data_IF_702711295406
#
_entry.id   IF_702711295406
#
_cell.length_a   1.000
_cell.length_b   1.000
_cell.length_c   1.000
_cell.angle_alpha   90.00
_cell.angle_beta   90.00
_cell.angle_gamma   90.00
#
_symmetry.space_group_name_H-M   'P 1'
#
loop_
_entity.id
_entity.type
_entity.pdbx_description
1 polymer ?
#
# COMPACT_ATOMS: atom_id res chain seq x y z
N UNK A 1 55.35 -26.11 -3.02
CA UNK A 1 54.86 -25.40 -2.26
C UNK A 1 54.07 -23.95 -2.92
N UNK A 2 52.76 -24.14 -2.35
CA UNK A 2 51.87 -23.42 -3.47
C UNK A 2 51.49 -22.54 -1.70
N UNK A 3 51.25 -20.75 -1.34
CA UNK A 3 50.59 -20.74 -0.40
C UNK A 3 49.48 -19.75 -0.87
N UNK A 4 48.59 -20.07 -0.42
CA UNK A 4 47.33 -19.14 -0.48
C UNK A 4 46.69 -17.97 -0.47
N UNK A 5 45.71 -17.32 -0.90
CA UNK A 5 44.58 -16.19 -1.27
C UNK A 5 44.05 -15.40 -0.34
N UNK A 6 44.56 -14.49 -0.45
CA UNK A 6 43.64 -13.08 0.51
C UNK A 6 42.33 -13.35 0.67
N UNK A 7 41.52 -13.46 1.09
CA UNK A 7 40.38 -13.04 1.64
C UNK A 7 40.37 -11.54 2.14
N UNK A 8 39.99 -10.60 1.20
CA UNK A 8 39.74 -9.35 2.11
C UNK A 8 38.40 -9.16 2.39
N UNK A 9 37.71 -9.13 3.55
CA UNK A 9 36.62 -9.51 4.67
C UNK A 9 35.40 -8.02 4.00
N UNK A 10 34.37 -8.57 3.07
CA UNK A 10 33.29 -7.60 2.67
C UNK A 10 32.63 -6.75 4.29
N UNK A 11 32.48 -5.66 4.75
CA UNK A 11 32.02 -5.88 5.67
C UNK A 11 31.06 -5.66 6.17
N UNK A 12 29.81 -5.78 7.37
CA UNK A 12 28.68 -6.56 7.24
C UNK A 12 27.74 -5.46 6.89
N UNK A 13 27.08 -6.22 5.69
CA UNK A 13 26.10 -5.47 4.81
C UNK A 13 24.86 -5.10 5.95
N UNK A 14 23.61 -4.04 5.63
CA UNK A 14 22.63 -4.02 6.11
C UNK A 14 22.19 -5.06 7.01
N UNK A 15 20.82 -4.94 7.37
CA UNK A 15 20.04 -6.51 7.53
C UNK A 15 19.43 -6.83 6.85
N UNK A 16 19.55 -7.80 5.87
CA UNK A 16 18.51 -8.58 5.30
C UNK A 16 16.96 -7.76 4.74
N UNK A 17 16.59 -7.50 3.75
CA UNK A 17 15.25 -6.77 3.71
C UNK A 17 14.76 -7.97 3.97
N UNK A 18 13.44 -8.37 5.09
CA UNK A 18 12.73 -9.53 5.05
C UNK A 18 11.71 -9.66 3.81
N UNK A 19 12.15 -11.03 3.01
CA UNK A 19 11.08 -11.62 1.79
C UNK A 19 9.91 -11.40 2.34
N UNK A 20 9.01 -10.91 1.27
CA UNK A 20 8.01 -10.67 1.06
C UNK A 20 6.63 -11.45 1.92
N UNK A 21 7.23 -12.67 2.34
CA UNK A 21 6.80 -13.94 3.61
C UNK A 21 7.02 -13.13 4.76
N UNK A 22 8.10 -12.68 5.47
CA UNK A 22 8.38 -12.31 6.60
C UNK A 22 7.73 -11.04 6.97
N UNK A 23 7.41 -10.15 5.90
CA UNK A 23 6.78 -8.68 5.54
C UNK A 23 5.24 -8.94 6.20
N UNK A 24 4.34 -10.38 5.25
CA UNK A 24 3.35 -10.30 5.36
C UNK A 24 3.23 -11.10 6.92
N UNK A 25 3.97 -11.80 7.23
CA UNK A 25 3.93 -12.13 8.79
C UNK A 25 4.15 -10.85 10.07
N UNK A 26 4.52 -9.99 9.57
CA UNK A 26 4.42 -8.49 10.34
C UNK A 26 3.21 -8.14 10.32
N UNK A 27 2.53 -8.13 9.54
CA UNK A 27 1.14 -7.22 9.18
C UNK A 27 0.31 -8.17 9.96
N UNK A 28 0.05 -8.34 11.50
CA UNK A 28 -0.92 -8.91 12.41
C UNK A 28 -2.05 -8.49 12.21
N UNK A 29 -3.46 -9.09 11.50
CA UNK A 29 -4.79 -8.61 11.39
C UNK A 29 -5.10 -9.13 12.79
N UNK A 30 -6.45 -7.96 13.15
CA UNK A 30 -6.79 -7.67 14.11
C UNK A 30 -8.53 -7.87 14.58
N UNK A 31 -9.09 -8.18 13.06
CA UNK A 31 -10.39 -8.14 12.91
C UNK A 31 -10.76 -9.15 12.01
N UNK A 32 -11.58 -10.03 11.19
CA UNK A 32 -12.06 -10.39 10.14
C UNK A 32 -11.54 -9.92 8.68
N UNK A 33 -12.02 -8.48 8.67
CA UNK A 33 -11.71 -7.88 7.44
C UNK A 33 -9.93 -7.61 7.22
N UNK A 34 -9.74 -6.90 8.47
CA UNK A 34 -7.80 -7.10 8.39
C UNK A 34 -7.70 -8.67 7.79
N UNK A 35 -7.95 -9.91 8.53
CA UNK A 35 -7.44 -11.10 7.76
C UNK A 35 -8.31 -11.52 6.51
N UNK A 36 -9.43 -10.92 5.88
CA UNK A 36 -9.51 -11.29 4.67
C UNK A 36 -8.21 -10.46 3.45
N UNK A 37 -7.95 -9.34 4.07
CA UNK A 37 -6.77 -8.58 3.32
C UNK A 37 -5.51 -8.95 2.94
N UNK A 38 -5.31 -9.75 4.71
CA UNK A 38 -3.90 -10.28 4.82
C UNK A 38 -4.19 -11.62 3.50
N UNK A 39 -5.21 -12.43 3.50
CA UNK A 39 -5.35 -13.49 3.24
C UNK A 39 -5.20 -13.64 1.54
N UNK A 40 -6.05 -11.87 1.18
CA UNK A 40 -5.60 -11.77 -0.30
C UNK A 40 -4.28 -11.17 -0.87
N UNK A 41 -3.66 -10.68 0.05
CA UNK A 41 -2.21 -10.66 -0.09
C UNK A 41 -1.38 -11.48 -0.22
N UNK A 42 -1.34 -12.21 0.33
CA UNK A 42 -0.89 -13.74 0.53
C UNK A 42 -1.12 -14.66 -0.78
N UNK A 43 -2.51 -14.70 -1.55
CA UNK A 43 -2.35 -15.45 -2.44
C UNK A 43 -1.99 -15.15 -3.58
N UNK A 44 -2.17 -13.30 -3.68
CA UNK A 44 -1.75 -12.53 -4.97
C UNK A 44 -0.09 -13.14 -4.71
N UNK A 45 0.75 -12.73 -3.32
CA UNK A 45 2.13 -13.12 -3.27
C UNK A 45 2.93 -14.48 -4.13
N UNK A 46 2.02 -15.62 -3.28
CA UNK A 46 2.10 -17.14 -4.10
C UNK A 46 1.56 -17.44 -5.22
N UNK A 47 0.81 -16.85 -5.84
CA UNK A 47 0.27 -17.13 -7.33
C UNK A 47 1.21 -16.30 -8.14
N UNK A 48 2.38 -15.03 -7.77
CA UNK A 48 3.23 -14.69 -8.55
C UNK A 48 4.56 -15.30 -8.43
N UNK A 49 4.51 -16.26 -7.24
CA UNK A 49 5.66 -17.37 -7.16
C UNK A 49 5.76 -18.29 -7.83
N UNK A 50 4.45 -18.76 -7.57
CA UNK A 50 3.90 -20.22 -8.63
C UNK A 50 3.96 -19.75 -9.88
N UNK A 51 4.06 -18.83 -10.95
CA UNK A 51 3.57 -18.33 -12.54
C UNK A 51 5.16 -18.19 -12.74
N UNK A 52 6.17 -17.72 -11.88
CA UNK A 52 7.58 -17.86 -12.13
C UNK A 52 7.45 -16.61 -13.03
N UNK A 53 6.64 -15.16 -12.51
CA UNK A 53 6.66 -14.35 -13.39
C UNK A 53 8.34 -13.43 -13.02
N UNK A 54 8.81 -13.34 -13.94
CA UNK A 54 10.19 -12.79 -13.96
C UNK A 54 10.61 -11.30 -14.69
N UNK A 55 9.53 -10.84 -15.17
CA UNK A 55 9.41 -9.78 -16.07
C UNK A 55 9.93 -8.34 -15.28
N UNK A 56 9.75 -8.67 -13.97
CA UNK A 56 10.25 -7.60 -12.54
C UNK A 56 11.79 -7.71 -12.47
N UNK A 57 12.32 -8.94 -12.98
CA UNK A 57 13.52 -9.28 -11.93
C UNK A 57 14.79 -8.46 -11.81
N UNK A 58 14.91 -7.66 -10.55
CA UNK A 58 15.97 -7.07 -10.18
C UNK A 58 15.32 -5.68 -9.35
N UNK A 59 13.67 -5.77 -9.59
CA UNK A 59 12.80 -4.57 -8.90
C UNK A 59 12.91 -5.04 -7.78
N UNK A 60 13.01 -3.17 -6.87
CA UNK A 60 13.18 -3.88 -5.69
C UNK A 60 11.89 -3.93 -4.82
N UNK A 61 10.80 -4.03 -5.64
CA UNK A 61 9.26 -4.81 -5.15
C UNK A 61 9.00 -5.58 -6.54
N UNK A 62 8.19 -7.04 -6.46
CA UNK A 62 7.60 -7.24 -7.74
C UNK A 62 6.35 -7.54 -7.86
N UNK A 63 5.89 -6.76 -7.44
CA UNK A 63 4.24 -6.10 -7.65
C UNK A 63 3.84 -5.41 -6.67
N UNK A 64 2.53 -4.16 -6.45
CA UNK A 64 2.05 -3.41 -5.84
C UNK A 64 1.60 -4.45 -4.75
N UNK A 65 1.18 -5.70 -4.59
CA UNK A 65 1.17 -6.26 -3.42
C UNK A 65 2.28 -6.52 -2.88
N UNK A 66 3.81 -6.52 -3.03
CA UNK A 66 4.48 -7.30 -2.16
C UNK A 66 5.18 -5.50 -2.04
N UNK A 67 4.82 -4.36 -2.92
CA UNK A 67 5.08 -2.88 -1.89
C UNK A 67 4.18 -2.75 -1.00
N UNK A 68 3.18 -2.84 -1.27
CA UNK A 68 2.25 -2.87 -0.07
C UNK A 68 2.26 -3.72 1.38
N UNK A 69 2.79 -4.83 0.82
CA UNK A 69 3.10 -5.96 2.51
C UNK A 69 4.70 -5.24 2.73
N UNK A 70 5.64 -4.87 2.29
CA UNK A 70 6.70 -3.87 2.78
C UNK A 70 6.22 -2.88 3.59
N UNK A 71 5.62 -1.95 2.59
CA UNK A 71 5.48 -0.55 3.51
C UNK A 71 4.22 0.15 3.88
N UNK A 72 2.87 -0.87 3.66
CA UNK A 72 1.76 -0.77 3.87
C UNK A 72 1.76 -0.51 5.91
N UNK A 73 0.96 0.39 6.11
CA UNK A 73 0.73 0.33 7.47
C UNK A 73 -0.71 0.31 7.55
N UNK A 74 -1.76 -0.17 8.26
CA UNK A 74 -2.54 -0.61 9.13
C UNK A 74 -3.32 1.10 9.27
N UNK A 75 -4.58 1.27 8.92
CA UNK A 75 -5.10 2.36 9.46
C UNK A 75 -6.64 2.10 10.06
N UNK A 76 -6.72 2.91 10.94
CA UNK A 76 -8.04 2.66 11.73
C UNK A 76 -9.20 3.23 11.33
N UNK A 77 -10.62 2.27 11.02
CA UNK A 77 -11.79 3.11 10.38
C UNK A 77 -12.31 4.10 11.35
N UNK A 78 -12.46 5.11 10.98
CA UNK A 78 -13.50 5.98 12.24
C UNK A 78 -14.40 7.27 10.70
N UNK A 79 -15.19 7.34 11.19
CA UNK A 79 -16.24 8.15 10.81
C UNK A 79 -15.60 9.41 10.14
N UNK A 80 -16.30 9.79 9.21
CA UNK A 80 -16.15 10.72 8.70
C UNK A 80 -16.11 12.01 9.75
N UNK A 81 -14.78 12.88 9.65
CA UNK A 81 -14.98 14.36 10.30
C UNK A 81 -15.81 14.76 9.81
N UNK A 82 -17.19 16.07 10.67
CA UNK A 82 -17.62 17.18 9.76
C UNK A 82 -17.42 18.52 8.96
N UNK A 83 -15.47 18.39 9.17
CA UNK A 83 -15.18 19.34 8.24
C UNK A 83 -15.00 18.85 6.78
N UNK A 84 -14.68 17.54 6.58
CA UNK A 84 -14.67 16.66 5.08
C UNK A 84 -16.06 16.35 4.68
N UNK A 85 -16.46 16.87 3.53
CA UNK A 85 -17.29 16.62 2.58
C UNK A 85 -17.59 15.30 2.04
N UNK A 86 -18.72 14.72 2.01
CA UNK A 86 -18.53 13.20 1.45
C UNK A 86 -18.36 13.40 0.03
N UNK A 87 -17.88 12.70 -1.19
CA UNK A 87 -18.30 12.42 -2.53
C UNK A 87 -18.36 11.53 -3.20
N UNK A 88 -18.36 11.38 -4.48
CA UNK A 88 -19.21 10.56 -5.31
C UNK A 88 -18.51 9.20 -5.34
N UNK A 89 -19.16 8.37 -4.92
CA UNK A 89 -18.27 6.53 -4.90
C UNK A 89 -17.59 6.19 -6.21
N UNK A 90 -16.94 5.76 -6.09
CA UNK A 90 -16.27 5.05 -7.29
C UNK A 90 -14.86 6.09 -7.86
N UNK A 91 -15.05 7.15 -7.07
CA UNK A 91 -13.83 8.21 -7.39
C UNK A 91 -12.56 8.32 -6.43
N UNK A 92 -12.66 7.26 -5.62
CA UNK A 92 -11.75 7.21 -4.57
C UNK A 92 -10.31 7.85 -4.86
N UNK A 93 -9.77 7.38 -5.83
CA UNK A 93 -8.61 8.20 -5.75
C UNK A 93 -8.13 9.33 -6.17
N UNK A 94 -9.27 10.32 -6.88
CA UNK A 94 -9.75 11.62 -7.06
C UNK A 94 -10.13 12.42 -5.63
N UNK A 95 -11.21 11.78 -4.96
CA UNK A 95 -11.47 12.40 -4.00
C UNK A 95 -10.71 12.27 -2.45
N UNK A 96 -9.93 11.03 -2.57
CA UNK A 96 -8.81 11.36 -1.68
C UNK A 96 -8.18 12.46 -1.65
N UNK A 97 -7.52 12.72 -2.91
CA UNK A 97 -6.18 13.73 -3.35
C UNK A 97 -7.19 15.28 -3.42
N UNK A 98 -8.52 15.33 -3.50
CA UNK A 98 -9.02 16.87 -3.24
C UNK A 98 -9.30 16.66 -1.78
N UNK A 99 -9.54 16.13 -1.03
CA UNK A 99 -9.64 16.43 0.42
C UNK A 99 -8.30 16.74 0.87
N UNK A 100 -7.28 15.68 0.61
CA UNK A 100 -6.16 16.07 1.09
C UNK A 100 -5.21 17.39 0.80
N UNK A 101 -5.98 18.24 -0.50
CA UNK A 101 -5.22 19.34 -0.96
C UNK A 101 -7.03 20.06 -0.06
N UNK A 102 -7.71 20.17 0.27
CA UNK A 102 -8.32 21.39 0.98
C UNK A 102 -8.12 21.02 2.53
N UNK A 103 -7.61 20.28 3.24
CA UNK A 103 -6.66 19.10 4.26
C UNK A 103 -5.83 19.19 4.28
N UNK A 104 -4.19 19.94 4.12
CA UNK A 104 -2.93 19.83 4.29
C UNK A 104 -2.44 18.71 5.12
N UNK A 105 -3.13 19.09 6.68
CA UNK A 105 -2.65 17.96 7.70
C UNK A 105 -3.01 16.63 7.40
N UNK A 106 -3.94 15.95 6.15
CA UNK A 106 -4.17 14.74 5.84
C UNK A 106 -2.77 14.44 5.32
N UNK A 107 -2.81 13.13 5.15
CA UNK A 107 -1.46 12.31 4.16
C UNK A 107 -2.65 11.67 3.13
N UNK A 108 -2.23 12.04 1.67
CA UNK A 108 -2.56 10.99 0.69
C UNK A 108 -2.28 10.00 0.98
N UNK A 109 -2.80 8.40 0.99
CA UNK A 109 -2.80 7.09 1.10
C UNK A 109 -3.55 6.19 0.05
N UNK A 110 -2.72 5.29 -0.44
CA UNK A 110 -3.33 4.39 -1.20
C UNK A 110 -3.04 2.98 -0.61
N UNK A 111 -3.83 1.69 -1.64
CA UNK A 111 -3.25 0.26 -0.86
C UNK A 111 -4.77 -0.14 -1.10
N UNK A 112 -4.89 -1.63 -0.59
CA UNK A 112 -5.76 -1.82 -0.45
C UNK A 112 -7.13 -1.94 0.55
N UNK A 113 -8.42 -2.27 0.35
CA UNK A 113 -9.21 -1.60 0.85
C UNK A 113 -10.63 -3.08 1.51
N UNK A 114 -10.75 -3.66 2.46
CA UNK A 114 -12.29 -4.73 2.15
C UNK A 114 -13.03 -3.49 2.65
N UNK A 115 -14.61 -3.20 1.85
CA UNK A 115 -15.93 -2.32 2.87
C UNK A 115 -16.60 -3.63 3.40
N UNK A 116 -17.61 -2.69 4.47
CA UNK A 116 -18.29 -3.41 5.49
C UNK A 116 -19.24 -4.11 4.47
N UNK A 117 -19.88 -3.85 3.27
CA UNK A 117 -20.65 -4.93 2.36
C UNK A 117 -19.90 -5.50 1.69
N UNK A 118 -18.96 -5.68 1.49
CA UNK A 118 -18.42 -6.80 0.47
C UNK A 118 -16.85 -7.50 1.60
N UNK A 119 -17.09 -9.08 0.92
CA UNK A 119 -15.76 -9.25 1.57
C UNK A 119 -14.77 -9.45 0.36
N UNK A 120 -14.33 -8.59 -0.93
CA UNK A 120 -13.94 -8.62 -1.81
C UNK A 120 -12.99 -7.81 -1.28
N UNK A 121 -11.51 -7.57 -1.01
CA UNK A 121 -10.51 -6.40 -1.19
C UNK A 121 -10.29 -5.91 -2.35
N UNK A 122 -10.26 -4.24 -2.63
CA UNK A 122 -10.22 -3.71 -3.64
C UNK A 122 -9.03 -2.56 -3.51
N UNK A 123 -8.53 -2.05 -4.58
CA UNK A 123 -7.56 -1.13 -4.47
C UNK A 123 -8.16 0.45 -4.25
N UNK A 124 -7.99 1.16 -3.51
CA UNK A 124 -8.57 2.45 -2.59
C UNK A 124 -7.46 2.94 -2.21
N UNK A 125 -8.34 4.57 -2.25
CA UNK A 125 -7.29 5.60 -2.18
C UNK A 125 -8.60 5.88 -0.84
N UNK A 126 -7.90 6.59 0.00
CA UNK A 126 -8.12 7.35 1.45
C UNK A 126 -7.46 8.37 1.76
N UNK A 127 -7.91 9.42 2.71
CA UNK A 127 -6.80 10.54 3.92
C UNK A 127 -6.78 9.60 5.32
N UNK A 128 -5.18 9.72 5.77
CA UNK A 128 -4.52 9.06 6.64
C UNK A 128 -4.63 10.45 7.69
N UNK A 129 -5.26 10.56 8.59
CA UNK A 129 -4.82 11.89 9.73
C UNK A 129 -3.41 11.60 10.39
N UNK A 130 -2.53 12.07 11.65
CA UNK A 130 -1.30 11.96 12.14
C UNK A 130 -1.81 11.04 13.01
N UNK A 131 -2.69 10.51 13.57
CA UNK A 131 -3.12 9.01 14.76
C UNK A 131 -3.61 8.00 13.85
N UNK A 132 -3.25 8.10 13.02
CA UNK A 132 -3.60 6.85 11.82
C UNK A 132 -5.04 6.39 11.33
N UNK A 133 -6.08 7.57 11.92
CA UNK A 133 -7.16 7.00 11.16
C UNK A 133 -7.64 7.53 10.25
N UNK A 134 -8.52 6.85 9.50
CA UNK A 134 -8.98 6.89 8.15
C UNK A 134 -10.11 7.81 7.68
N UNK A 135 -9.55 8.91 6.70
CA UNK A 135 -10.23 9.92 6.29
C UNK A 135 -10.75 9.22 4.78
N UNK A 136 -12.09 8.65 5.13
CA UNK A 136 -12.66 8.14 3.43
C UNK A 136 -13.75 9.28 2.78
N UNK A 137 -13.44 9.95 1.81
CA UNK A 137 -14.44 10.75 1.37
C UNK A 137 -15.27 9.82 0.63
N UNK A 138 -15.33 9.05 -0.15
CA UNK A 138 -15.80 7.73 -0.71
C UNK A 138 -17.00 6.90 -0.20
N UNK A 139 -16.79 6.35 0.76
CA UNK A 139 -17.01 5.57 1.77
C UNK A 139 -17.67 6.13 2.97
N UNK A 140 -19.18 6.47 2.92
CA UNK A 140 -20.26 6.45 4.24
C UNK A 140 -19.58 5.47 5.58
N UNK A 141 -20.41 4.21 5.31
CA UNK A 141 -20.01 3.06 6.31
C UNK A 141 -18.45 2.70 6.61
N UNK A 142 -17.53 2.94 7.44
CA UNK A 142 -16.53 2.23 7.50
C UNK A 142 -16.71 0.97 8.65
N UNK A 143 -17.58 1.10 9.56
CA UNK A 143 -17.69 0.31 10.47
C UNK A 143 -17.66 -1.00 10.34
N UNK A 144 -16.11 -2.05 10.45
CA UNK A 144 -16.29 -2.80 10.26
C UNK A 144 -15.23 -3.59 8.92
N UNK A 145 -15.03 -2.22 8.18
CA UNK A 145 -13.83 -2.43 6.91
C UNK A 145 -12.38 -2.53 7.44
N UNK A 146 -11.67 -2.63 6.54
CA UNK A 146 -10.30 -2.91 6.56
C UNK A 146 -8.84 -1.86 5.68
N UNK A 147 -8.23 -1.28 6.17
CA UNK A 147 -7.44 -0.36 5.09
C UNK A 147 -6.00 -0.83 5.33
N UNK A 148 -5.27 -1.27 4.39
CA UNK A 148 -3.69 -1.66 4.29
C UNK A 148 -3.17 -0.68 3.30
N UNK A 149 -2.44 0.15 3.55
CA UNK A 149 -1.89 1.03 2.19
C UNK A 149 -0.72 1.60 3.10
N UNK A 150 -0.78 3.11 1.60
CA UNK A 150 1.40 3.26 1.75
C UNK A 150 0.86 5.02 1.72
N UNK A 151 1.32 5.54 3.16
CA UNK A 151 0.87 7.09 2.91
C UNK A 151 2.08 7.38 2.10
N UNK A 152 1.32 8.14 0.72
CA UNK A 152 2.33 8.72 -0.45
C UNK A 152 2.55 10.26 -0.45
N UNK A 153 3.78 10.84 -0.87
CA UNK A 153 4.54 11.98 -0.87
C UNK A 153 2.95 12.88 -1.62
N UNK A 154 3.11 13.68 -0.85
CA UNK A 154 2.08 14.84 -1.61
C UNK A 154 2.00 15.11 -3.12
N UNK A 155 3.80 15.02 -3.63
CA UNK A 155 3.77 15.66 -4.89
C UNK A 155 3.19 14.61 -5.92
N UNK A 156 2.98 13.29 -5.29
CA UNK A 156 2.63 11.71 -6.31
C UNK A 156 1.38 11.65 -6.62
N UNK A 157 0.40 12.40 -5.33
CA UNK A 157 -0.55 12.68 -5.48
C UNK A 157 -1.80 12.62 -7.15
N UNK A 158 -2.51 11.91 -7.42
CA UNK A 158 -3.32 12.52 -8.48
C UNK A 158 -3.81 13.68 -8.95
N UNK A 159 -3.89 14.13 -10.21
CA UNK A 159 -4.18 15.58 -10.67
C UNK A 159 -4.70 15.21 -11.89
N UNK A 160 -6.15 15.90 -11.71
CA UNK A 160 -6.87 16.50 -13.38
C UNK A 160 -5.95 16.39 -14.19
N UNK A 161 -6.82 16.12 -15.45
CA UNK A 161 -7.48 15.36 -15.55
C UNK A 161 -7.30 13.34 -15.24
N UNK A 162 -5.87 13.26 -14.58
CA UNK A 162 -5.27 12.04 -14.65
C UNK A 162 -5.81 11.75 -13.35
N UNK A 163 -6.63 11.27 -12.60
CA UNK A 163 -7.15 10.88 -11.46
C UNK A 163 -6.95 9.15 -11.32
N UNK A 164 -6.71 8.32 -12.02
CA UNK A 164 -6.05 7.03 -11.99
C UNK A 164 -4.91 7.29 -10.78
N UNK A 165 -5.30 5.99 -9.72
CA UNK A 165 -4.51 5.50 -8.58
C UNK A 165 -2.71 5.67 -8.79
N UNK A 166 -1.68 6.09 -7.93
CA UNK A 166 -0.72 6.22 -8.22
C UNK A 166 0.06 4.61 -7.75
N UNK A 167 -0.44 3.84 -7.64
CA UNK A 167 -0.21 2.39 -7.19
C UNK A 167 -1.37 1.28 -8.38
N UNK A 168 -1.58 2.08 -9.37
CA UNK A 168 -2.69 1.78 -10.27
C UNK A 168 -1.80 1.92 -11.63
N UNK A 169 -1.51 3.31 -11.95
CA UNK A 169 -1.48 3.50 -13.07
C UNK A 169 0.12 3.23 -13.75
N UNK A 170 0.74 3.02 -14.39
CA UNK A 170 1.89 1.94 -15.02
C UNK A 170 2.96 3.39 -14.74
N UNK A 171 2.93 4.51 -15.07
CA UNK A 171 3.92 5.71 -14.89
C UNK A 171 4.16 5.81 -13.62
N UNK A 172 3.32 5.83 -12.78
CA UNK A 172 3.72 6.01 -11.22
C UNK A 172 4.16 4.16 -10.69
N UNK A 173 3.44 3.60 -10.54
CA UNK A 173 4.09 2.48 -10.42
C UNK A 173 5.05 2.10 -10.43
N UNK A 174 5.39 1.90 -11.96
CA UNK A 174 6.43 1.15 -12.06
C UNK A 174 7.90 1.79 -11.98
N UNK A 175 8.20 2.91 -11.70
CA UNK A 175 9.18 3.77 -10.82
C UNK A 175 9.27 3.60 -9.29
N UNK A 176 8.06 3.49 -8.90
CA UNK A 176 8.42 2.57 -7.41
C UNK A 176 8.27 1.43 -7.35
N UNK A 177 8.11 0.51 -8.45
CA UNK A 177 8.33 -0.62 -8.05
C UNK A 177 9.97 -1.17 -8.22
N UNK A 178 10.70 -0.39 -9.18
CA UNK A 178 12.15 -0.69 -9.63
C UNK A 178 12.95 0.02 -8.75
N UNK A 179 12.22 1.06 -8.15
CA UNK A 179 13.17 1.77 -7.23
C UNK A 179 12.80 2.04 -5.89
N UNK A 180 11.72 1.56 -5.53
CA UNK A 180 11.52 2.11 -3.92
C UNK A 180 10.84 2.94 -3.87
N UNK A 181 9.99 3.16 -2.58
CA UNK A 181 9.49 4.52 -1.91
C UNK A 181 10.65 5.63 -1.62
#
# INVERSE_FOLDING_TARGET
>A
MLNPADAEGVPPGAPPVPGPVDAVAAIRPTSPAEQVLVDFLEAHLALQHHLGFDSTAGWKHRSVYDLVVVHGRWSTPAPLPAEVQPRPERHCFANAAATEREHPRLAYTEGFAVPTDSPVPTAHAWCTDPDGRVIDPTWSELGGSAYLGIRLPSHLRPRPPHNWGVLEAPDSLYPLLRSGL
#
